data_IF_375120184526
#
_entry.id   IF_375120184526
#
_cell.length_a   1.000
_cell.length_b   1.000
_cell.length_c   1.000
_cell.angle_alpha   90.00
_cell.angle_beta   90.00
_cell.angle_gamma   90.00
#
_symmetry.space_group_name_H-M   'P 1'
#
loop_
_entity.id
_entity.type
_entity.pdbx_description
1 polymer ?
#
# COMPACT_ATOMS: atom_id res chain seq x y z
N UNK A 1 18.87 -5.37 -8.85
CA UNK A 1 18.01 -5.45 -7.80
C UNK A 1 18.21 -7.02 -7.17
N UNK A 2 18.16 -7.55 -6.05
CA UNK A 2 18.41 -8.93 -5.60
C UNK A 2 17.09 -9.52 -5.99
N UNK A 3 16.96 -10.96 -6.29
CA UNK A 3 15.81 -11.83 -6.67
C UNK A 3 14.92 -11.91 -5.29
N UNK A 4 15.35 -11.75 -4.04
CA UNK A 4 14.61 -12.08 -2.81
C UNK A 4 14.00 -10.91 -2.70
N UNK A 5 14.70 -9.45 -2.92
CA UNK A 5 14.13 -8.08 -2.74
C UNK A 5 12.76 -8.27 -3.41
N UNK A 6 13.39 -8.23 -4.69
CA UNK A 6 11.56 -8.49 -5.54
C UNK A 6 10.73 -9.31 -5.59
N UNK A 7 10.70 -10.74 -5.09
CA UNK A 7 9.67 -11.70 -4.16
C UNK A 7 9.06 -10.68 -3.28
N UNK A 8 9.92 -9.82 -2.11
CA UNK A 8 9.28 -8.99 -1.00
C UNK A 8 8.43 -8.27 -1.73
N UNK A 9 8.98 -7.38 -2.57
CA UNK A 9 8.31 -6.04 -2.59
C UNK A 9 6.59 -6.21 -3.38
N UNK A 10 6.90 -7.51 -4.54
CA UNK A 10 5.67 -7.72 -5.66
C UNK A 10 4.79 -8.63 -3.64
N UNK A 11 5.50 -9.77 -3.14
CA UNK A 11 4.46 -10.02 -2.27
C UNK A 11 3.71 -8.81 -0.81
N UNK A 12 4.87 -7.84 -0.86
CA UNK A 12 4.07 -7.08 0.16
C UNK A 12 3.85 -6.37 -0.55
N UNK A 13 3.61 -5.57 -2.24
CA UNK A 13 2.17 -4.68 -2.84
C UNK A 13 0.98 -6.07 -2.47
N UNK A 14 1.11 -7.04 -2.84
CA UNK A 14 0.36 -7.98 -2.73
C UNK A 14 -0.60 -8.03 -1.51
N UNK A 15 -0.16 -7.95 -0.17
CA UNK A 15 -0.70 -8.02 1.00
C UNK A 15 -1.35 -6.79 1.34
N UNK A 16 -0.71 -5.94 0.30
CA UNK A 16 -0.97 -4.20 0.71
C UNK A 16 -2.35 -3.85 0.31
N UNK A 17 -2.61 -4.62 -0.93
CA UNK A 17 -3.74 -4.41 -1.64
C UNK A 17 -5.13 -5.52 -0.96
N UNK A 18 -4.43 -6.78 -0.50
CA UNK A 18 -5.17 -7.89 -0.08
C UNK A 18 -6.02 -7.10 1.49
N UNK A 19 -5.06 -6.55 1.72
CA UNK A 19 -5.82 -6.61 3.97
C UNK A 19 -6.63 -5.62 3.38
N UNK A 20 -6.61 -4.39 2.85
CA UNK A 20 -7.57 -3.15 2.77
C UNK A 20 -8.94 -3.53 2.38
N UNK A 21 -8.92 -4.30 1.08
CA UNK A 21 -9.85 -4.90 0.32
C UNK A 21 -10.46 -6.31 1.06
N UNK A 22 -10.20 -7.25 1.92
CA UNK A 22 -10.70 -8.02 3.07
C UNK A 22 -11.67 -7.09 3.62
N UNK A 23 -11.10 -6.43 4.26
CA UNK A 23 -11.61 -5.02 5.27
C UNK A 23 -12.61 -4.60 4.11
N UNK A 24 -12.86 -4.14 3.39
CA UNK A 24 -13.59 -3.33 2.56
C UNK A 24 -15.01 -4.23 2.70
N UNK A 25 -14.23 -5.39 2.05
CA UNK A 25 -15.19 -6.58 1.61
C UNK A 25 -16.22 -6.69 2.99
N UNK A 26 -15.57 -7.49 3.99
CA UNK A 26 -16.65 -7.36 5.45
C UNK A 26 -17.20 -6.33 6.03
N UNK A 27 -16.73 -5.37 5.64
CA UNK A 27 -18.25 -4.05 5.85
C UNK A 27 -18.92 -4.27 4.91
N UNK A 28 -18.89 -4.68 3.33
CA UNK A 28 -20.16 -4.68 2.72
C UNK A 28 -20.86 -5.73 3.16
N UNK A 29 -20.25 -6.89 3.23
CA UNK A 29 -21.14 -7.82 3.73
C UNK A 29 -21.72 -7.95 5.06
N UNK A 30 -21.20 -7.12 6.36
CA UNK A 30 -22.29 -7.08 7.37
C UNK A 30 -22.64 -6.10 7.24
N UNK A 31 -22.88 -5.10 6.12
CA UNK A 31 -24.16 -3.99 5.68
C UNK A 31 -23.61 -2.65 6.88
N UNK A 32 -22.73 -2.11 7.03
CA UNK A 32 -21.96 -1.65 7.96
C UNK A 32 -21.44 -0.61 7.29
N UNK A 33 -22.30 -0.39 5.96
CA UNK A 33 -21.75 0.51 5.16
C UNK A 33 -21.59 2.69 5.60
N UNK A 34 -21.74 2.83 6.31
CA UNK A 34 -20.92 4.20 7.10
C UNK A 34 -19.63 4.04 7.50
N UNK A 35 -19.34 3.33 7.70
CA UNK A 35 -18.09 2.71 8.46
C UNK A 35 -16.62 2.63 7.41
N UNK A 36 -17.47 2.52 5.80
CA UNK A 36 -16.41 2.38 4.78
C UNK A 36 -15.29 2.76 4.63
N UNK A 37 -15.29 4.24 4.25
CA UNK A 37 -14.71 5.26 4.03
C UNK A 37 -13.24 5.89 5.62
N UNK A 38 -13.89 5.27 6.94
CA UNK A 38 -13.03 5.35 8.36
C UNK A 38 -12.15 3.31 7.86
N UNK A 39 -12.59 2.61 7.90
CA UNK A 39 -11.95 1.08 7.46
C UNK A 39 -11.21 1.11 6.25
N UNK A 40 -11.58 1.78 4.63
CA UNK A 40 -10.61 1.50 3.96
C UNK A 40 -9.41 2.53 4.52
N UNK A 41 -9.37 3.66 5.00
CA UNK A 41 -8.67 4.85 5.56
C UNK A 41 -7.54 4.09 5.78
N UNK A 42 -8.07 3.35 7.29
CA UNK A 42 -7.15 2.72 8.72
C UNK A 42 -6.62 1.52 8.38
N UNK A 43 -7.14 1.20 7.55
CA UNK A 43 -6.54 -0.57 6.87
C UNK A 43 -5.59 -0.33 6.15
N UNK A 44 -5.81 0.54 5.44
CA UNK A 44 -4.40 0.94 4.13
C UNK A 44 -3.12 1.33 4.82
N UNK A 45 -3.37 2.42 5.33
CA UNK A 45 -2.70 3.02 6.81
C UNK A 45 -1.54 2.03 7.20
N UNK A 46 -2.38 1.81 8.24
CA UNK A 46 -1.45 0.79 9.27
C UNK A 46 -0.95 -0.37 8.36
N UNK A 47 -1.53 -1.36 7.38
CA UNK A 47 -1.30 -2.23 6.36
C UNK A 47 0.36 -1.65 5.82
N UNK A 48 -0.11 0.12 5.24
CA UNK A 48 1.63 0.09 4.92
C UNK A 48 2.47 0.68 5.02
N UNK A 49 2.48 1.34 6.82
CA UNK A 49 3.41 1.47 7.43
C UNK A 49 3.86 0.28 8.25
N UNK A 50 3.20 -0.76 8.55
CA UNK A 50 3.99 -2.02 8.74
C UNK A 50 4.68 -2.57 8.19
N UNK A 51 4.16 -2.96 6.90
CA UNK A 51 4.85 -3.72 6.21
C UNK A 51 5.99 -2.83 5.28
N UNK A 52 6.03 -1.61 4.86
CA UNK A 52 7.50 -0.44 4.62
C UNK A 52 8.44 -0.34 6.15
N UNK A 53 7.67 -0.66 6.86
CA UNK A 53 9.03 -1.03 8.02
C UNK A 53 9.90 -2.51 7.86
N UNK A 54 8.51 -3.58 7.94
CA UNK A 54 9.18 -4.34 7.46
C UNK A 54 10.25 -5.17 6.31
N UNK A 55 10.17 -3.97 5.52
CA UNK A 55 10.62 -3.63 4.30
C UNK A 55 11.94 -3.13 4.20
N UNK A 56 12.10 -2.33 5.39
CA UNK A 56 13.05 -1.30 5.25
C UNK A 56 14.45 -2.39 6.21
N UNK A 57 13.97 -3.13 7.01
CA UNK A 57 14.51 -4.04 7.93
C UNK A 57 15.73 -4.63 7.14
N UNK A 58 15.57 -4.61 5.66
CA UNK A 58 16.72 -5.69 4.88
C UNK A 58 17.45 -4.71 4.34
N UNK A 59 17.00 -2.84 4.19
CA UNK A 59 17.66 -2.09 3.57
C UNK A 59 18.87 -1.19 4.66
N UNK A 60 20.00 -0.99 4.18
CA UNK A 60 20.83 -0.37 5.04
C UNK A 60 21.21 0.74 3.92
N UNK A 61 21.11 1.33 3.05
CA UNK A 61 21.27 2.47 2.72
C UNK A 61 20.01 3.11 1.68
N UNK A 62 19.91 4.61 1.15
CA UNK A 62 19.44 4.76 0.28
C UNK A 62 17.86 5.04 0.37
N UNK A 63 17.40 5.11 1.69
CA UNK A 63 15.87 4.55 2.24
C UNK A 63 14.87 5.60 1.55
N UNK A 64 15.53 6.88 1.37
CA UNK A 64 14.31 7.82 0.37
C UNK A 64 14.15 6.53 -1.17
N UNK A 65 15.02 6.56 -1.76
CA UNK A 65 14.70 6.32 -2.85
C UNK A 65 14.34 4.48 -2.91
N UNK A 66 14.23 3.79 -1.79
CA UNK A 66 13.96 2.51 -1.82
C UNK A 66 12.55 3.15 -1.51
N UNK A 67 11.80 3.76 -0.50
CA UNK A 67 10.51 4.55 -0.18
C UNK A 67 9.81 4.86 -1.42
N UNK A 68 10.29 5.67 -2.31
CA UNK A 68 9.83 6.25 -3.71
C UNK A 68 9.87 4.23 -4.56
N UNK A 69 10.44 3.96 -4.84
CA UNK A 69 10.48 2.57 -5.27
C UNK A 69 9.41 1.59 -4.80
N UNK A 70 9.12 1.30 -3.48
CA UNK A 70 8.43 0.68 -3.35
C UNK A 70 6.98 1.34 -3.09
N UNK A 71 6.66 2.56 -2.64
CA UNK A 71 5.48 3.24 -3.08
C UNK A 71 4.97 2.99 -4.27
N UNK A 72 6.00 3.74 -5.34
CA UNK A 72 5.70 3.51 -6.63
C UNK A 72 4.71 1.93 -7.22
N UNK A 73 5.54 0.74 -6.65
CA UNK A 73 5.04 -0.56 -7.14
C UNK A 73 3.90 -1.00 -6.46
N UNK A 74 4.25 -0.56 -5.06
CA UNK A 74 2.75 -1.11 -4.35
C UNK A 74 1.56 -0.15 -4.91
N UNK A 75 1.23 0.98 -5.13
CA UNK A 75 0.78 1.61 -5.77
C UNK A 75 0.12 0.88 -7.35
N UNK A 76 1.19 0.54 -7.94
CA UNK A 76 0.25 -0.23 -9.36
C UNK A 76 0.10 -1.50 -9.13
N UNK A 77 0.76 -1.90 -8.40
CA UNK A 77 0.32 -3.48 -7.75
C UNK A 77 -1.76 -3.32 -7.51
N UNK A 78 -1.69 -2.48 -6.41
CA UNK A 78 -2.93 -2.22 -6.15
C UNK A 78 -3.88 -1.66 -7.08
N UNK A 79 -3.57 -1.22 -7.96
CA UNK A 79 -4.62 -0.72 -8.84
C UNK A 79 -4.80 -1.63 -10.20
N UNK A 80 -3.64 -2.68 -10.46
CA UNK A 80 -3.90 -3.78 -11.26
C UNK A 80 -5.06 -4.58 -10.83
N UNK A 81 -4.62 -5.08 -9.57
CA UNK A 81 -5.31 -5.61 -8.92
C UNK A 81 -6.79 -5.37 -8.86
N UNK A 82 -7.39 -4.54 -8.37
CA UNK A 82 -8.17 -3.74 -8.33
C UNK A 82 -9.67 -3.51 -9.48
N UNK A 83 -8.79 -3.50 -10.44
CA UNK A 83 -9.12 -3.27 -11.93
C UNK A 83 -9.48 -4.94 -12.18
N UNK A 84 -8.32 -5.53 -12.05
CA UNK A 84 -8.68 -6.90 -12.73
C UNK A 84 -9.89 -7.42 -11.41
N UNK A 85 -10.31 -7.43 -10.33
CA UNK A 85 -11.50 -7.78 -10.14
C UNK A 85 -12.82 -6.92 -10.41
N UNK A 86 -12.86 -5.62 -10.96
CA UNK A 86 -13.92 -4.95 -11.44
C UNK A 86 -14.31 -5.98 -13.19
N UNK A 87 -12.89 -6.16 -13.58
CA UNK A 87 -13.64 -6.99 -15.11
C UNK A 87 -13.65 -8.51 -14.94
N UNK A 88 -13.35 -8.95 -13.60
CA UNK A 88 -13.62 -10.49 -13.44
C UNK A 88 -15.45 -10.48 -12.80
N UNK A 89 -15.71 -9.11 -12.60
CA UNK A 89 -17.26 -9.12 -11.92
C UNK A 89 -17.31 -9.47 -10.75
N UNK A 90 -16.45 -9.27 -10.17
CA UNK A 90 -16.19 -9.70 -8.21
C UNK A 90 -16.77 -8.34 -7.63
N UNK A 91 -16.20 -7.08 -8.21
CA UNK A 91 -16.56 -5.75 -7.50
C UNK A 91 -17.53 -5.30 -8.77
N UNK A 92 -18.99 -5.09 -8.08
CA UNK A 92 -20.01 -4.49 -8.48
C UNK A 92 -19.86 -2.83 -8.97
N UNK A 93 -18.83 -2.40 -8.91
CA UNK A 93 -18.79 -1.01 -9.09
C UNK A 93 -17.84 -0.79 -10.69
N UNK A 94 -18.42 0.36 -11.42
CA UNK A 94 -17.95 0.65 -12.56
C UNK A 94 -16.10 1.26 -12.39
N UNK A 95 -15.51 0.99 -13.80
CA UNK A 95 -14.32 1.54 -13.85
C UNK A 95 -14.38 3.48 -13.14
N UNK A 96 -15.09 4.15 -13.31
CA UNK A 96 -15.45 5.59 -12.86
C UNK A 96 -15.45 5.66 -11.66
N UNK A 97 -16.35 5.49 -11.17
CA UNK A 97 -16.45 4.86 -9.36
C UNK A 97 -15.54 4.64 -8.96
N UNK A 98 -14.83 3.48 -9.51
CA UNK A 98 -12.96 2.90 -8.90
C UNK A 98 -12.65 4.42 -8.75
N UNK A 99 -12.39 5.49 -10.01
CA UNK A 99 -11.45 6.27 -10.20
C UNK A 99 -11.91 7.78 -9.19
N UNK A 100 -13.14 7.68 -8.65
CA UNK A 100 -13.14 8.66 -8.03
C UNK A 100 -13.27 8.28 -6.72
N UNK A 101 -13.96 7.44 -6.02
CA UNK A 101 -13.79 7.15 -5.14
C UNK A 101 -12.81 6.07 -4.54
N UNK A 102 -12.14 4.98 -5.41
CA UNK A 102 -11.39 4.15 -4.39
C UNK A 102 -9.50 4.51 -5.02
N UNK A 103 -9.37 4.90 -6.23
CA UNK A 103 -7.72 5.42 -6.59
C UNK A 103 -6.97 6.15 -5.81
N UNK A 104 -7.85 7.41 -5.42
CA UNK A 104 -7.35 8.30 -4.53
C UNK A 104 -6.87 8.15 -3.40
N UNK A 105 -7.54 6.68 -3.00
CA UNK A 105 -7.00 6.65 -1.39
C UNK A 105 -5.21 6.16 -1.66
N UNK A 106 -5.09 5.42 -3.07
CA UNK A 106 -3.98 4.56 -2.88
C UNK A 106 -2.63 5.33 -2.79
N UNK A 107 -3.09 7.20 -2.85
CA UNK A 107 -2.21 8.12 -2.68
C UNK A 107 -1.19 7.85 -1.53
N UNK A 108 -1.78 7.58 -0.27
CA UNK A 108 -1.18 7.00 0.66
C UNK A 108 -0.34 5.96 0.79
N UNK A 109 -0.02 5.16 -0.17
CA UNK A 109 0.67 4.55 -0.20
C UNK A 109 2.04 5.13 -0.41
N UNK A 110 2.76 5.89 -1.38
CA UNK A 110 4.03 6.70 -1.69
C UNK A 110 4.19 7.42 -0.79
N UNK A 111 2.86 8.40 0.03
CA UNK A 111 3.39 9.25 0.71
C UNK A 111 3.92 8.56 2.36
N UNK A 112 2.82 7.47 2.64
CA UNK A 112 3.81 6.80 3.71
C UNK A 112 5.36 5.98 3.56
N UNK A 113 5.44 5.37 2.59
CA UNK A 113 6.53 4.69 1.97
C UNK A 113 7.87 5.84 1.66
N UNK A 114 7.61 7.04 1.24
CA UNK A 114 8.59 8.19 1.12
C UNK A 114 8.87 8.58 2.68
N UNK A 115 7.98 9.32 3.52
CA UNK A 115 7.90 9.58 4.83
C UNK A 115 8.90 8.93 5.98
N UNK A 116 8.26 7.55 6.22
CA UNK A 116 9.23 6.21 6.32
C UNK A 116 11.03 6.60 5.69
N UNK A 117 10.90 6.88 4.93
CA UNK A 117 12.46 6.59 4.18
C UNK A 117 13.28 8.00 4.11
N UNK A 118 12.42 8.92 4.59
CA UNK A 118 13.30 10.37 5.22
C UNK A 118 13.01 10.18 5.99
N UNK A 119 12.65 9.21 7.16
CA UNK A 119 12.64 9.48 8.99
C UNK A 119 14.12 8.00 9.15
N UNK A 120 13.88 7.34 8.23
CA UNK A 120 15.02 6.40 8.19
C UNK A 120 16.31 7.12 7.55
N UNK A 121 16.26 7.58 6.78
CA UNK A 121 17.70 8.66 6.27
C UNK A 121 18.47 9.51 7.35
N UNK A 122 17.30 10.19 8.27
CA UNK A 122 18.39 11.27 9.05
C UNK A 122 18.30 10.45 10.27
N UNK A 123 18.01 9.31 10.82
CA UNK A 123 18.56 8.48 11.65
C UNK A 123 19.82 7.95 11.36
N UNK A 124 20.01 7.53 10.43
CA UNK A 124 21.32 7.06 9.73
C UNK A 124 22.15 8.18 9.98
N UNK A 125 22.18 9.26 9.30
CA UNK A 125 23.17 10.69 9.45
C UNK A 125 23.42 10.86 11.29
N UNK A 126 22.44 10.57 11.56
CA UNK A 126 22.45 11.33 13.35
C UNK A 126 23.67 10.41 14.28
N UNK A 127 23.52 9.02 13.40
CA UNK A 127 24.36 7.43 14.38
C UNK A 127 26.14 7.68 13.59
N UNK A 128 26.38 8.36 12.79
CA UNK A 128 27.74 8.79 12.25
C UNK A 128 28.53 10.33 12.94
N UNK A 129 27.78 10.13 13.22
CA UNK A 129 28.18 11.64 14.28
C UNK A 129 28.57 11.47 16.04
#
# INVERSE_FOLDING_TARGET
MNLNKIFKLIGFGFIIWLIPTLATLSVSYLGALNYFDVISSVSIAVTVIALTYLYFKDINENYVREGIICGVVWLVISIILDIVLIFLGINKITIIEYVIDIAPIYIVIPAITIVLGLYRNQNQDTRHV
#
